data_IF_306554360868
#
_entry.id   IF_306554360868
#
_cell.length_a   1.000
_cell.length_b   1.000
_cell.length_c   1.000
_cell.angle_alpha   90.00
_cell.angle_beta   90.00
_cell.angle_gamma   90.00
#
_symmetry.space_group_name_H-M   'P 1'
#
loop_
_entity.id
_entity.type
_entity.pdbx_description
1 polymer ?
#
# COMPACT_ATOMS: atom_id res chain seq x y z
N UNK A 1 -31.17 -8.26 -35.03
CA UNK A 1 -29.62 -8.26 -33.97
C UNK A 1 -30.05 -8.26 -32.79
N UNK A 2 -30.22 -9.46 -32.06
CA UNK A 2 -29.94 -9.42 -30.46
C UNK A 2 -28.74 -8.71 -30.17
N UNK A 3 -29.08 -7.83 -29.46
CA UNK A 3 -27.98 -6.98 -28.77
C UNK A 3 -27.14 -7.70 -27.75
N UNK A 4 -25.59 -7.38 -28.05
CA UNK A 4 -25.13 -8.55 -27.64
C UNK A 4 -24.75 -8.08 -26.57
N UNK A 5 -24.84 -8.89 -25.36
CA UNK A 5 -24.83 -8.82 -24.06
C UNK A 5 -23.30 -8.39 -24.08
N UNK A 6 -22.75 -7.11 -23.57
CA UNK A 6 -21.34 -6.56 -23.16
C UNK A 6 -20.20 -7.47 -22.36
N UNK A 7 -19.93 -8.11 -22.84
CA UNK A 7 -18.98 -9.31 -21.60
C UNK A 7 -18.75 -8.74 -20.70
N UNK A 8 -18.52 -9.49 -19.60
CA UNK A 8 -18.38 -9.05 -18.26
C UNK A 8 -17.65 -8.33 -17.82
N UNK A 9 -17.20 -6.81 -17.64
CA UNK A 9 -16.00 -6.59 -17.13
C UNK A 9 -14.76 -7.05 -16.66
N UNK A 10 -13.46 -7.41 -16.72
CA UNK A 10 -12.77 -8.17 -16.07
C UNK A 10 -12.01 -7.52 -15.16
N UNK A 11 -12.49 -7.64 -14.03
CA UNK A 11 -11.78 -7.16 -12.75
C UNK A 11 -10.67 -7.69 -12.69
N UNK A 12 -9.71 -6.84 -11.56
CA UNK A 12 -8.88 -7.46 -11.11
C UNK A 12 -9.52 -8.21 -9.38
N UNK A 13 -8.93 -9.03 -8.66
CA UNK A 13 -9.58 -9.90 -7.48
C UNK A 13 -9.54 -8.84 -6.43
N UNK A 14 -9.86 -7.22 -6.82
CA UNK A 14 -10.21 -6.09 -6.16
C UNK A 14 -10.71 -6.27 -4.39
N UNK A 15 -11.80 -6.82 -5.04
CA UNK A 15 -12.99 -7.24 -3.73
C UNK A 15 -13.59 -8.68 -3.55
N UNK A 16 -11.99 -9.29 -3.87
CA UNK A 16 -11.89 -10.75 -2.91
C UNK A 16 -11.78 -10.42 -1.50
N UNK A 17 -12.03 -11.79 -0.79
CA UNK A 17 -12.07 -11.56 0.43
C UNK A 17 -11.03 -11.70 1.53
N UNK A 18 -10.63 -11.23 2.16
CA UNK A 18 -9.95 -10.84 3.40
C UNK A 18 -9.36 -12.36 3.50
N UNK A 19 -7.71 -12.54 3.67
CA UNK A 19 -7.29 -14.10 3.63
C UNK A 19 -6.83 -13.54 5.26
N UNK A 20 -5.85 -14.71 5.40
CA UNK A 20 -4.82 -14.88 6.74
C UNK A 20 -3.50 -14.49 6.51
N UNK A 21 -2.95 -14.39 5.32
CA UNK A 21 -1.52 -13.66 4.48
C UNK A 21 -1.93 -13.07 3.32
N UNK A 22 -0.88 -11.82 3.66
CA UNK A 22 -0.81 -10.62 2.57
C UNK A 22 0.71 -10.50 2.47
N UNK A 23 1.71 -10.31 1.24
CA UNK A 23 2.64 -10.51 1.08
C UNK A 23 2.29 -8.88 0.04
N UNK A 24 2.77 -7.64 0.83
CA UNK A 24 2.61 -6.54 0.10
C UNK A 24 4.17 -5.95 -0.74
N UNK A 25 4.44 -5.97 -1.89
CA UNK A 25 5.51 -4.95 -2.18
C UNK A 25 5.64 -3.59 -3.01
N UNK A 26 6.15 -2.79 -2.36
CA UNK A 26 6.08 -1.51 -3.33
C UNK A 26 7.64 -1.38 -4.08
N UNK A 27 7.65 -1.51 -5.62
CA UNK A 27 8.65 -1.49 -5.99
C UNK A 27 8.81 -0.04 -7.25
N UNK A 28 10.46 0.28 -7.38
CA UNK A 28 10.86 1.06 -8.49
C UNK A 28 11.24 0.94 -9.64
N UNK A 29 10.72 1.09 -10.79
CA UNK A 29 11.53 0.48 -11.74
C UNK A 29 12.87 0.89 -12.05
N UNK A 30 13.92 0.02 -12.33
CA UNK A 30 15.19 0.75 -12.65
C UNK A 30 14.99 0.82 -13.90
N UNK A 31 16.23 2.09 -14.65
CA UNK A 31 16.61 2.91 -15.85
C UNK A 31 16.31 1.75 -16.74
N UNK A 32 15.72 1.65 -17.19
CA UNK A 32 15.50 0.99 -18.62
C UNK A 32 14.70 -0.19 -18.67
N UNK A 33 14.35 -0.41 -16.99
CA UNK A 33 13.52 -1.81 -17.19
C UNK A 33 11.95 -1.71 -17.76
N UNK A 34 11.51 -0.71 -18.24
CA UNK A 34 10.16 0.09 -18.51
C UNK A 34 9.57 -1.88 -19.58
N UNK A 35 10.20 -1.94 -20.23
CA UNK A 35 9.87 -2.88 -21.20
C UNK A 35 9.56 -4.37 -20.57
N UNK A 36 10.85 -4.96 -19.63
CA UNK A 36 10.72 -6.09 -18.89
C UNK A 36 9.25 -6.23 -17.95
N UNK A 37 8.76 -4.80 -17.21
CA UNK A 37 7.91 -4.91 -16.47
C UNK A 37 6.92 -4.69 -16.78
N UNK A 38 6.66 -4.21 -18.26
CA UNK A 38 5.41 -4.26 -19.34
C UNK A 38 5.41 -5.57 -19.59
N UNK A 39 6.58 -6.23 -19.91
CA UNK A 39 6.22 -7.41 -21.06
C UNK A 39 5.75 -8.66 -20.00
N UNK A 40 6.00 -8.74 -18.41
CA UNK A 40 5.91 -9.13 -17.65
C UNK A 40 4.27 -9.29 -17.09
N UNK A 41 3.70 -8.09 -17.55
CA UNK A 41 2.34 -8.13 -16.73
C UNK A 41 1.34 -9.44 -17.54
N UNK A 42 1.25 -9.76 -18.70
CA UNK A 42 0.24 -10.99 -18.58
C UNK A 42 0.56 -12.07 -18.13
N UNK A 43 1.57 -12.61 -17.32
CA UNK A 43 1.91 -13.30 -16.58
C UNK A 43 1.58 -13.30 -15.09
N UNK A 44 1.24 -12.55 -14.96
CA UNK A 44 0.32 -11.90 -13.09
C UNK A 44 -0.43 -13.00 -13.26
N UNK A 45 -1.77 -12.84 -14.07
CA UNK A 45 -2.77 -13.75 -14.06
C UNK A 45 -2.56 -14.99 -14.50
N UNK A 46 -1.61 -15.50 -15.09
CA UNK A 46 -0.99 -16.89 -15.44
C UNK A 46 -0.38 -17.69 -14.17
N UNK A 47 0.80 -17.13 -13.42
CA UNK A 47 1.14 -17.46 -12.36
C UNK A 47 0.17 -17.56 -11.02
N UNK A 48 -1.24 -16.70 -11.03
CA UNK A 48 -2.02 -17.08 -10.23
C UNK A 48 -2.57 -18.10 -10.38
N UNK A 49 -3.39 -18.51 -11.60
CA UNK A 49 -4.30 -19.42 -12.11
C UNK A 49 -3.11 -20.72 -11.73
N UNK A 50 -2.24 -21.03 -12.17
CA UNK A 50 -1.59 -22.33 -11.86
C UNK A 50 -1.32 -22.29 -10.48
N UNK A 51 -0.91 -21.75 -9.69
CA UNK A 51 -0.59 -21.70 -8.25
C UNK A 51 -2.20 -22.34 -7.32
N UNK A 52 -3.22 -21.21 -7.89
CA UNK A 52 -4.65 -21.50 -7.51
C UNK A 52 -4.86 -23.24 -7.93
N UNK A 53 -4.69 -23.59 -9.46
CA UNK A 53 -5.10 -24.94 -9.54
C UNK A 53 -4.28 -25.69 -8.56
N UNK A 54 -3.02 -25.63 -7.96
CA UNK A 54 -2.29 -26.63 -7.35
C UNK A 54 -2.66 -26.02 -5.89
N UNK A 55 -2.41 -25.19 -5.67
CA UNK A 55 -3.51 -24.93 -4.40
C UNK A 55 -4.64 -24.49 -4.44
N UNK A 56 -5.49 -24.92 -4.27
CA UNK A 56 -7.27 -24.86 -4.52
C UNK A 56 -7.50 -24.07 -3.26
N UNK A 57 -7.02 -24.48 -1.76
CA UNK A 57 -7.87 -24.02 -0.55
C UNK A 57 -6.75 -22.66 0.03
N UNK A 58 -5.62 -22.19 -0.91
CA UNK A 58 -5.05 -21.00 -0.51
C UNK A 58 -5.32 -19.60 -0.87
N UNK A 59 -6.98 -19.17 -1.60
CA UNK A 59 -7.53 -18.86 -2.09
C UNK A 59 -6.92 -17.39 -2.13
N UNK A 60 -5.91 -17.81 -3.41
CA UNK A 60 -4.48 -16.55 -3.91
C UNK A 60 -5.50 -15.63 -4.91
N UNK A 61 -5.45 -14.24 -4.30
CA UNK A 61 -5.92 -13.31 -4.93
C UNK A 61 -4.31 -12.18 -5.30
N UNK A 62 -4.18 -11.54 -6.32
CA UNK A 62 -2.92 -10.83 -6.36
C UNK A 62 -3.93 -9.66 -7.30
N UNK A 63 -3.10 -8.48 -6.74
CA UNK A 63 -3.90 -7.04 -7.57
C UNK A 63 -2.05 -6.54 -7.80
N UNK A 64 -2.15 -5.77 -9.01
CA UNK A 64 -0.93 -4.99 -9.10
C UNK A 64 -1.79 -3.37 -9.83
N UNK A 65 -0.78 -2.65 -9.07
CA UNK A 65 -1.26 -1.25 -9.38
C UNK A 65 -0.06 -0.60 -9.67
N UNK A 66 0.26 0.83 -10.35
CA UNK A 66 0.81 1.52 -10.94
C UNK A 66 0.87 2.88 -10.09
N UNK A 67 1.78 3.54 -10.18
CA UNK A 67 2.38 4.61 -9.85
C UNK A 67 1.87 5.43 -10.85
N UNK A 68 1.81 7.56 -10.19
CA UNK A 68 1.61 8.34 -11.85
C UNK A 68 2.37 8.32 -12.66
N UNK A 69 3.36 8.61 -11.84
CA UNK A 69 4.83 8.41 -12.81
C UNK A 69 5.50 7.14 -13.80
N UNK A 70 4.92 6.19 -13.02
CA UNK A 70 5.15 4.96 -13.77
C UNK A 70 3.98 4.92 -14.80
N UNK A 71 3.00 5.05 -14.63
CA UNK A 71 2.11 4.87 -15.54
C UNK A 71 2.59 5.46 -16.66
N UNK A 72 3.04 6.72 -16.97
CA UNK A 72 3.16 7.39 -18.29
C UNK A 72 4.12 7.14 -18.47
N UNK A 73 5.57 6.51 -18.07
CA UNK A 73 6.48 5.44 -18.65
C UNK A 73 6.14 4.08 -19.18
N UNK A 74 5.09 3.67 -18.56
CA UNK A 74 4.94 2.03 -19.03
C UNK A 74 4.02 1.74 -20.43
N UNK A 75 2.71 2.93 -20.49
CA UNK A 75 1.55 2.47 -20.79
C UNK A 75 1.12 4.00 -22.12
N UNK A 76 1.33 3.93 -23.56
CA UNK A 76 0.75 4.70 -24.20
C UNK A 76 -0.91 4.94 -24.13
N UNK A 77 -1.23 6.01 -23.98
CA UNK A 77 -2.37 6.39 -24.73
C UNK A 77 -3.18 7.45 -23.60
N UNK A 78 -4.40 7.06 -22.74
CA UNK A 78 -5.31 7.37 -22.12
C UNK A 78 -4.80 7.24 -21.01
N UNK A 79 -4.98 8.14 -19.67
CA UNK A 79 -4.41 8.29 -18.14
C UNK A 79 -5.66 8.07 -17.16
N UNK A 80 -5.55 7.29 -16.00
CA UNK A 80 -6.75 7.53 -15.74
C UNK A 80 -6.43 8.50 -14.84
N UNK A 81 -7.94 9.34 -14.93
CA UNK A 81 -8.45 10.60 -14.63
C UNK A 81 -8.05 11.45 -13.36
N UNK A 82 -7.82 10.95 -12.28
CA UNK A 82 -7.93 10.75 -11.14
C UNK A 82 -6.03 10.63 -10.25
N UNK A 83 -5.45 9.58 -11.43
CA UNK A 83 -3.94 8.86 -10.84
C UNK A 83 -3.29 10.66 -11.01
N UNK A 84 -2.56 10.72 -9.68
CA UNK A 84 -1.68 11.61 -9.30
C UNK A 84 -0.55 10.89 -8.23
N UNK A 85 0.35 12.09 -8.10
CA UNK A 85 1.00 11.64 -7.04
C UNK A 85 0.54 11.67 -5.62
N UNK A 86 0.68 10.90 -4.78
CA UNK A 86 0.65 10.75 -3.50
C UNK A 86 0.73 12.50 -2.64
N UNK A 87 -0.32 12.92 -2.43
CA UNK A 87 -0.29 14.03 -1.51
C UNK A 87 0.30 13.97 -0.04
N UNK A 88 2.03 14.63 -0.06
CA UNK A 88 2.22 14.63 1.45
C UNK A 88 1.75 15.41 2.39
N UNK A 89 1.25 15.59 3.65
CA UNK A 89 0.18 15.83 4.53
C UNK A 89 1.26 16.52 5.57
N UNK A 90 1.27 17.81 5.80
CA UNK A 90 1.98 18.00 7.15
C UNK A 90 1.05 18.22 7.85
N UNK A 91 0.88 18.39 8.83
CA UNK A 91 -0.41 18.81 10.44
C UNK A 91 0.55 19.51 11.17
N UNK A 92 0.13 19.93 12.22
CA UNK A 92 0.85 20.51 13.03
C UNK A 92 2.26 19.90 13.84
N UNK A 93 1.26 18.43 14.41
CA UNK A 93 2.38 17.50 15.12
C UNK A 93 2.21 16.11 14.22
N UNK A 94 1.65 15.88 12.92
CA UNK A 94 2.14 14.06 12.74
C UNK A 94 1.92 14.78 11.12
N UNK A 95 3.17 13.78 10.29
CA UNK A 95 2.76 13.66 9.04
C UNK A 95 2.99 12.42 8.09
N UNK A 96 2.14 12.80 6.93
CA UNK A 96 1.35 11.83 6.09
C UNK A 96 3.22 11.96 4.69
N UNK A 97 3.73 11.06 4.64
CA UNK A 97 4.75 11.18 3.70
C UNK A 97 4.78 10.79 2.53
N UNK A 98 4.81 11.19 1.16
CA UNK A 98 5.09 10.88 -0.09
C UNK A 98 6.18 10.32 -0.28
N UNK A 99 5.70 8.64 -0.47
CA UNK A 99 7.30 7.86 -0.43
C UNK A 99 7.23 7.04 -2.41
N UNK A 100 8.53 6.95 -2.95
CA UNK A 100 8.74 6.59 -3.94
C UNK A 100 7.64 5.20 -4.40
N UNK A 101 7.41 4.88 -5.57
CA UNK A 101 6.20 3.71 -5.74
C UNK A 101 5.81 3.82 -7.05
N UNK A 102 6.44 2.83 -8.38
CA UNK A 102 6.48 2.84 -9.44
C UNK A 102 5.05 1.41 -9.63
N UNK A 103 5.52 0.20 -8.99
CA UNK A 103 5.01 -0.62 -9.18
C UNK A 103 4.14 -1.23 -7.82
N UNK A 104 3.14 -1.60 -7.13
CA UNK A 104 1.95 -1.90 -6.06
C UNK A 104 1.85 -3.59 -6.56
N UNK A 105 2.21 -4.53 -5.94
CA UNK A 105 2.11 -6.18 -6.21
C UNK A 105 1.13 -6.15 -4.50
N UNK A 106 -0.09 -6.39 -4.32
CA UNK A 106 -0.73 -6.94 -3.37
C UNK A 106 -1.11 -8.87 -3.47
N UNK A 107 -0.48 -9.03 -2.63
CA UNK A 107 -0.79 -10.86 -3.10
C UNK A 107 -1.46 -11.28 -1.59
N UNK A 108 -2.24 -11.53 -1.62
CA UNK A 108 -2.67 -12.55 -0.43
C UNK A 108 -3.35 -14.01 -0.66
N UNK A 109 -3.46 -15.02 0.31
CA UNK A 109 -3.87 -16.19 0.46
C UNK A 109 -3.93 -16.21 1.98
N UNK A 110 -4.58 -17.26 2.03
CA UNK A 110 -4.87 -18.65 3.50
C UNK A 110 -3.34 -18.65 3.68
N UNK A 111 -2.42 -18.97 2.86
CA UNK A 111 -1.11 -19.42 3.74
C UNK A 111 0.21 -18.47 2.77
N UNK A 112 1.04 -17.74 3.54
CA UNK A 112 2.31 -17.03 3.57
C UNK A 112 2.97 -17.27 2.51
N UNK A 113 3.34 -18.84 2.61
CA UNK A 113 4.15 -19.47 1.37
C UNK A 113 3.32 -19.65 0.08
N UNK A 114 2.31 -19.59 0.09
CA UNK A 114 1.51 -19.65 -1.52
C UNK A 114 1.85 -18.01 -2.19
N UNK A 115 1.68 -16.70 -1.27
CA UNK A 115 2.15 -15.48 -1.65
C UNK A 115 4.02 -15.69 -1.78
N UNK A 116 4.15 -16.13 -1.08
CA UNK A 116 6.17 -15.65 -1.32
C UNK A 116 6.41 -16.41 -3.03
N UNK A 117 5.78 -17.94 -3.30
CA UNK A 117 5.67 -18.72 -4.10
C UNK A 117 5.52 -17.80 -5.51
N UNK A 118 4.50 -16.45 -5.21
CA UNK A 118 4.20 -16.20 -6.29
C UNK A 118 4.75 -15.40 -7.08
N UNK A 119 4.85 -14.12 -6.03
CA UNK A 119 6.09 -13.32 -5.95
C UNK A 119 7.57 -13.46 -6.40
N UNK A 120 7.88 -14.80 -5.81
CA UNK A 120 9.53 -15.18 -6.40
C UNK A 120 9.47 -15.90 -7.71
N UNK A 121 8.37 -16.40 -8.42
CA UNK A 121 8.16 -16.63 -9.74
C UNK A 121 8.34 -15.40 -10.60
N UNK A 122 7.44 -14.25 -10.03
CA UNK A 122 7.16 -13.03 -10.88
C UNK A 122 8.45 -12.14 -10.72
N UNK A 123 9.24 -11.91 -9.62
CA UNK A 123 10.10 -11.71 -9.50
C UNK A 123 11.51 -12.12 -10.09
N UNK A 124 11.77 -13.20 -10.04
CA UNK A 124 12.53 -14.27 -11.27
C UNK A 124 12.14 -13.70 -12.74
N UNK A 125 11.29 -13.41 -13.17
CA UNK A 125 10.90 -13.47 -14.65
C UNK A 125 11.47 -11.29 -15.08
N UNK A 126 11.42 -10.93 -13.74
CA UNK A 126 11.82 -9.49 -13.85
C UNK A 126 13.11 -8.95 -13.83
N UNK A 127 13.94 -10.24 -13.71
CA UNK A 127 15.33 -9.84 -13.48
C UNK A 127 16.09 -8.85 -13.28
N UNK A 128 15.90 -8.27 -12.18
CA UNK A 128 16.49 -7.18 -11.78
C UNK A 128 15.24 -5.35 -12.33
N UNK A 129 14.77 -5.57 -13.38
CA UNK A 129 14.20 -4.55 -13.35
C UNK A 129 13.19 -3.73 -12.58
N UNK A 130 12.76 -4.38 -11.53
CA UNK A 130 11.75 -3.69 -10.09
C UNK A 130 12.90 -3.92 -9.23
N UNK A 131 12.96 -2.78 -8.34
CA UNK A 131 13.42 -2.95 -7.04
C UNK A 131 13.01 -2.65 -5.87
N UNK A 132 12.99 -3.34 -5.07
CA UNK A 132 11.65 -3.93 -4.17
C UNK A 132 12.04 -2.49 -3.45
N UNK A 133 11.19 -1.39 -3.00
CA UNK A 133 11.76 -0.54 -1.50
C UNK A 133 10.96 -0.37 -0.42
N UNK A 134 9.87 -1.28 -0.90
CA UNK A 134 9.21 -1.62 0.54
C UNK A 134 8.56 -3.05 0.65
N UNK A 135 8.41 -3.94 1.73
CA UNK A 135 7.81 -4.88 1.91
C UNK A 135 7.80 -5.32 2.94
N UNK A 136 6.50 -5.93 2.79
CA UNK A 136 5.82 -5.95 4.25
C UNK A 136 4.36 -7.55 4.14
N UNK A 137 5.42 -8.10 5.16
CA UNK A 137 4.42 -9.55 5.01
C UNK A 137 3.53 -9.71 6.54
N UNK A 138 2.35 -9.51 6.06
CA UNK A 138 1.29 -9.14 6.76
C UNK A 138 0.37 -10.21 7.47
N UNK A 139 0.01 -10.43 8.61
CA UNK A 139 -0.83 -11.50 8.97
C UNK A 139 -2.25 -11.14 9.20
N UNK A 140 -2.85 -12.47 9.82
CA UNK A 140 -4.61 -12.06 10.21
C UNK A 140 -4.01 -12.49 11.80
N UNK A 141 -4.63 -11.65 12.82
CA UNK A 141 -4.38 -11.17 14.09
C UNK A 141 -5.79 -11.53 14.64
N UNK A 142 -5.41 -12.29 15.89
CA UNK A 142 -6.55 -12.47 16.95
C UNK A 142 -7.95 -12.03 16.63
N UNK A 143 -8.70 -12.88 15.97
CA UNK A 143 -10.17 -12.49 15.37
C UNK A 143 -10.45 -11.16 14.88
N UNK A 144 -9.80 -11.05 14.11
CA UNK A 144 -9.52 -9.65 13.14
C UNK A 144 -9.11 -8.29 13.69
N UNK A 145 -8.78 -8.30 14.61
CA UNK A 145 -8.27 -7.13 15.39
C UNK A 145 -6.92 -6.85 14.54
N UNK A 146 -6.79 -5.73 14.75
CA UNK A 146 -5.31 -4.82 14.64
C UNK A 146 -4.17 -5.11 16.12
N UNK A 147 -3.01 -4.39 15.73
CA UNK A 147 -2.17 -4.99 16.96
C UNK A 147 -2.68 -3.66 18.05
N UNK A 148 -3.73 -2.90 18.22
CA UNK A 148 -4.04 -1.89 18.93
C UNK A 148 -4.92 -2.94 20.06
N UNK A 149 -5.57 -3.99 19.25
CA UNK A 149 -6.42 -5.00 19.99
C UNK A 149 -7.95 -4.63 19.53
N UNK A 150 -8.37 -3.11 18.43
CA UNK A 150 -9.22 -3.43 17.72
C UNK A 150 -9.90 -4.49 16.24
N UNK A 151 -11.09 -4.35 16.45
CA UNK A 151 -11.37 -5.24 15.05
C UNK A 151 -10.91 -4.48 14.17
N UNK A 152 -10.76 -4.92 12.86
CA UNK A 152 -10.18 -4.28 11.56
C UNK A 152 -11.03 -4.68 10.18
N UNK A 153 -12.07 -3.63 9.72
CA UNK A 153 -12.48 -4.04 8.51
C UNK A 153 -14.21 -4.09 9.28
N UNK A 154 -14.65 -3.57 9.77
CA UNK A 154 -16.07 -3.71 10.51
C UNK A 154 -16.95 -2.95 9.19
N UNK A 155 -16.22 -1.55 9.19
CA UNK A 155 -17.23 -1.03 8.69
C UNK A 155 -16.82 -1.00 7.01
N UNK A 156 -16.35 -2.11 6.62
CA UNK A 156 -16.17 -2.68 5.10
C UNK A 156 -17.65 -2.70 4.64
N UNK A 157 -17.62 -2.16 3.13
CA UNK A 157 -18.46 -2.27 2.44
C UNK A 157 -18.69 -3.78 1.55
N UNK A 158 -20.06 -4.35 1.71
CA UNK A 158 -20.01 -5.79 0.93
C UNK A 158 -20.98 -5.62 -0.30
N UNK A 159 -20.43 -6.80 -0.92
CA UNK A 159 -21.26 -7.12 -1.83
C UNK A 159 -21.40 -6.15 -3.11
N UNK A 160 -22.13 -5.70 -3.82
CA UNK A 160 -22.38 -4.69 -4.85
C UNK A 160 -22.20 -3.25 -4.22
N UNK A 161 -22.21 -2.95 -2.82
CA UNK A 161 -22.01 -1.46 -2.19
C UNK A 161 -19.81 -1.81 -2.01
N UNK A 162 -19.03 -2.92 -1.87
CA UNK A 162 -18.12 -3.06 -2.10
C UNK A 162 -17.46 -3.03 -3.41
N UNK A 163 -18.19 -3.07 -4.88
CA UNK A 163 -17.59 -2.93 -5.51
C UNK A 163 -18.17 -1.50 -5.94
N UNK A 164 -19.01 -0.84 -5.76
CA UNK A 164 -19.33 0.50 -5.84
C UNK A 164 -18.76 1.41 -5.82
N UNK A 165 -18.08 0.93 -4.08
CA UNK A 165 -16.93 2.02 -3.65
C UNK A 165 -15.70 1.74 -3.84
N UNK A 166 -15.58 0.53 -4.45
CA UNK A 166 -13.98 0.33 -5.00
C UNK A 166 -13.66 0.26 -6.62
N UNK A 167 -14.09 0.23 -7.32
CA UNK A 167 -14.63 -0.22 -8.21
C UNK A 167 -15.18 1.08 -9.45
N UNK A 168 -14.01 1.94 -10.18
CA UNK A 168 -14.34 3.40 -10.99
C UNK A 168 -15.79 3.00 -11.76
N UNK A 169 -16.85 3.45 -11.71
CA UNK A 169 -17.70 3.47 -12.96
C UNK A 169 -17.53 3.67 -14.17
N UNK A 170 -18.60 3.35 -15.68
CA UNK A 170 -18.73 3.60 -16.36
C UNK A 170 -18.71 5.49 -16.49
N UNK A 171 -19.71 6.12 -15.67
CA UNK A 171 -19.63 6.97 -15.89
C UNK A 171 -18.57 8.22 -14.97
N UNK A 172 -17.98 7.84 -14.38
CA UNK A 172 -16.39 8.28 -13.89
C UNK A 172 -15.42 8.30 -14.71
N UNK A 173 -15.00 7.45 -14.96
CA UNK A 173 -13.82 6.97 -16.46
C UNK A 173 -14.18 6.40 -17.19
N UNK A 174 -15.11 6.10 -18.15
CA UNK A 174 -15.30 4.78 -19.01
C UNK A 174 -13.92 4.20 -19.55
N UNK A 175 -12.70 4.64 -20.08
CA UNK A 175 -11.86 4.12 -20.91
C UNK A 175 -10.98 3.67 -19.74
N UNK A 176 -11.26 3.58 -18.43
CA UNK A 176 -11.05 2.46 -16.96
C UNK A 176 -11.99 2.01 -16.14
N UNK A 177 -12.99 1.93 -16.54
CA UNK A 177 -14.21 1.50 -16.30
C UNK A 177 -13.89 0.02 -15.42
N UNK A 178 -13.77 -0.63 -13.77
CA UNK A 178 -13.29 -1.45 -13.17
C UNK A 178 -12.34 -1.46 -12.49
N UNK A 179 -11.32 -0.60 -13.16
CA UNK A 179 -10.59 -0.32 -12.32
C UNK A 179 -10.07 0.64 -11.01
N UNK A 180 -8.98 0.62 -10.05
CA UNK A 180 -9.03 0.51 -8.91
C UNK A 180 -8.41 1.53 -8.42
N UNK A 181 -8.34 2.91 -7.70
CA UNK A 181 -7.42 3.82 -7.09
C UNK A 181 -7.08 2.65 -5.88
N UNK A 182 -5.58 2.93 -5.28
CA UNK A 182 -5.44 2.37 -4.48
C UNK A 182 -4.29 3.22 -3.66
N UNK A 183 -4.49 3.43 -2.44
CA UNK A 183 -3.71 4.27 -1.61
C UNK A 183 -3.05 3.09 -0.51
N UNK A 184 -1.80 2.90 -0.52
CA UNK A 184 -0.96 2.06 0.92
C UNK A 184 -0.16 3.17 1.62
N UNK A 185 -0.03 3.21 2.83
CA UNK A 185 0.75 3.78 3.87
C UNK A 185 1.38 2.36 5.08
N UNK A 186 2.37 2.61 5.22
CA UNK A 186 2.57 1.59 6.45
C UNK A 186 2.70 2.71 7.76
N UNK A 187 1.74 2.46 9.07
CA UNK A 187 2.04 2.82 10.09
C UNK A 187 2.89 1.81 11.39
N UNK A 188 3.67 2.86 12.07
CA UNK A 188 4.33 2.13 12.89
C UNK A 188 3.44 2.34 13.98
N UNK A 189 3.23 1.32 15.07
CA UNK A 189 2.70 1.40 16.35
C UNK A 189 3.65 1.41 17.25
N UNK A 190 3.27 2.85 18.56
CA UNK A 190 3.77 2.64 19.86
C UNK A 190 3.04 2.23 21.07
N UNK A 191 3.16 0.60 20.74
CA UNK A 191 2.78 -0.16 21.66
C UNK A 191 2.83 0.11 23.24
N UNK A 192 3.82 0.64 23.23
CA UNK A 192 4.31 0.95 24.83
C UNK A 192 3.30 2.02 25.19
N UNK A 193 3.60 3.51 24.71
CA UNK A 193 2.51 3.94 24.91
C UNK A 193 1.29 4.10 24.99
N UNK A 194 0.81 3.05 23.91
CA UNK A 194 -0.77 2.70 23.57
C UNK A 194 -1.89 1.83 24.57
N UNK A 195 -0.46 0.44 25.67
CA UNK A 195 -0.84 -0.31 26.32
C UNK A 195 -0.81 0.12 27.59
N UNK A 196 -0.21 1.61 27.54
CA UNK A 196 -0.16 2.48 29.48
C UNK A 196 -1.67 3.31 29.78
N UNK A 197 -2.99 3.07 28.29
CA UNK A 197 -3.68 4.14 28.35
C UNK A 197 -4.42 2.54 29.08
N UNK A 198 -6.12 3.37 29.42
CA UNK A 198 -6.78 2.80 29.79
C UNK A 198 -7.99 1.83 28.79
N UNK A 199 -8.49 1.19 28.81
CA UNK A 199 -10.07 0.65 27.79
C UNK A 199 -9.76 1.96 27.83
N UNK A 200 -11.01 2.65 28.35
CA UNK A 200 -11.51 3.85 28.33
C UNK A 200 -10.71 4.49 27.34
N UNK A 201 -9.91 4.81 27.44
CA UNK A 201 -9.14 5.79 26.97
C UNK A 201 -8.80 5.52 25.42
N UNK A 202 -8.69 4.13 25.45
CA UNK A 202 -7.96 3.65 23.82
C UNK A 202 -9.63 3.90 23.10
N UNK A 203 -10.74 3.00 23.83
CA UNK A 203 -11.95 3.19 23.09
C UNK A 203 -12.07 4.62 22.57
N UNK A 204 -11.79 5.54 23.46
CA UNK A 204 -12.80 7.08 22.82
C UNK A 204 -11.64 7.78 21.84
N UNK A 205 -10.21 7.06 22.07
CA UNK A 205 -9.55 7.46 20.59
C UNK A 205 -9.83 6.95 19.40
N UNK A 206 -10.65 5.55 19.42
CA UNK A 206 -11.24 4.73 18.23
C UNK A 206 -12.20 5.26 17.90
N UNK A 207 -13.09 5.45 18.93
CA UNK A 207 -14.32 5.81 19.00
C UNK A 207 -15.66 4.94 18.84
N UNK A 208 -15.08 3.56 19.72
CA UNK A 208 -15.97 2.20 19.54
C UNK A 208 -15.54 1.30 20.83
N UNK A 209 -16.27 0.56 21.15
CA UNK A 209 -16.46 -0.56 22.32
C UNK A 209 -14.67 -1.26 21.72
N UNK A 210 -13.96 -1.58 22.73
CA UNK A 210 -12.79 -2.64 22.38
C UNK A 210 -13.35 -4.43 22.12
N UNK A 211 -13.91 -4.27 23.25
CA UNK A 211 -14.25 -5.95 23.49
C UNK A 211 -15.56 -6.28 22.61
N UNK A 212 -16.91 -5.49 22.24
CA UNK A 212 -17.92 -5.53 21.91
C UNK A 212 -17.95 -4.95 20.62
N UNK A 213 -17.38 -4.49 20.01
CA UNK A 213 -17.10 -3.82 18.91
C UNK A 213 -18.53 -2.53 18.37
N UNK A 214 -18.77 -2.60 19.13
CA UNK A 214 -20.14 -1.47 18.85
C UNK A 214 -19.32 0.24 18.89
N UNK A 215 -19.71 0.90 18.18
CA UNK A 215 -19.64 1.82 17.79
C UNK A 215 -20.64 2.95 18.43
N UNK A 216 -20.03 4.13 18.97
CA UNK A 216 -20.45 5.13 20.07
C UNK A 216 -21.42 5.96 19.60
N UNK A 217 -22.42 6.11 20.07
CA UNK A 217 -23.46 7.32 19.62
C UNK A 217 -22.90 8.49 19.30
N UNK A 218 -23.04 9.23 18.34
CA UNK A 218 -22.79 10.66 17.93
C UNK A 218 -22.43 11.77 18.72
N UNK A 219 -23.26 11.49 19.87
CA UNK A 219 -23.45 12.51 20.42
C UNK A 219 -22.34 12.10 21.95
N UNK A 220 -21.88 10.75 21.91
CA UNK A 220 -20.74 10.41 23.17
C UNK A 220 -19.70 10.48 22.33
N UNK A 221 -19.49 10.35 20.66
CA UNK A 221 -18.12 9.70 20.48
C UNK A 221 -17.59 11.47 19.83
N UNK A 222 -16.19 10.61 20.70
CA UNK A 222 -15.36 11.57 20.18
C UNK A 222 -14.71 12.90 19.29
N UNK A 223 -14.81 14.10 18.85
CA UNK A 223 -14.61 14.49 17.35
C UNK A 223 -13.54 14.35 16.92
N UNK A 224 -12.26 13.93 18.14
CA UNK A 224 -11.23 13.98 17.24
C UNK A 224 -11.04 12.29 17.59
N UNK A 225 -12.08 10.88 17.90
CA UNK A 225 -11.62 9.93 17.29
C UNK A 225 -11.66 9.39 16.08
N UNK A 226 -11.40 8.14 15.87
CA UNK A 226 -10.79 7.41 14.57
C UNK A 226 -11.96 7.49 13.78
N UNK A 227 -13.14 6.97 14.19
CA UNK A 227 -14.08 6.88 13.62
C UNK A 227 -14.70 8.52 12.98
N UNK A 228 -14.70 8.98 13.88
CA UNK A 228 -15.35 10.69 13.78
C UNK A 228 -14.79 10.99 12.34
N UNK A 229 -13.12 11.03 12.41
CA UNK A 229 -13.00 12.03 11.27
C UNK A 229 -12.22 11.69 9.99
N UNK A 230 -13.00 10.05 9.89
CA UNK A 230 -12.99 9.01 8.80
C UNK A 230 -14.37 8.64 8.07
N UNK A 231 -15.10 9.00 9.07
CA UNK A 231 -16.55 9.10 8.04
C UNK A 231 -17.11 10.05 7.65
N UNK A 232 -16.63 9.89 5.69
CA UNK A 232 -16.80 10.79 4.96
C UNK A 232 -18.10 11.26 4.34
N UNK A 233 -18.87 12.24 4.50
CA UNK A 233 -20.65 12.67 4.20
C UNK A 233 -20.31 13.82 3.30
N UNK A 234 -20.79 13.38 2.04
CA UNK A 234 -20.99 14.62 0.96
C UNK A 234 -22.06 15.44 1.45
N UNK A 235 -22.11 16.89 1.13
CA UNK A 235 -22.88 17.46 0.98
C UNK A 235 -24.24 17.65 0.94
N UNK A 236 -24.90 16.51 0.20
CA UNK A 236 -25.96 16.04 -0.34
C UNK A 236 -26.49 15.21 0.68
N UNK A 237 -25.41 14.45 1.99
CA UNK A 237 -26.01 13.41 3.19
C UNK A 237 -25.26 11.97 2.41
N UNK A 238 -25.43 11.76 1.96
CA UNK A 238 -24.22 10.69 0.62
C UNK A 238 -23.21 10.56 1.35
N UNK A 239 -23.02 9.00 2.52
CA UNK A 239 -21.73 8.32 2.97
C UNK A 239 -20.57 7.52 1.74
N UNK A 240 -19.56 8.16 2.24
CA UNK A 240 -18.82 7.41 1.02
C UNK A 240 -17.54 6.67 1.83
N UNK A 241 -17.52 5.53 0.92
CA UNK A 241 -16.85 4.38 1.74
C UNK A 241 -15.93 4.07 0.99
N UNK A 242 -14.88 3.44 1.51
CA UNK A 242 -13.58 2.95 0.45
C UNK A 242 -13.43 1.22 1.17
N UNK A 243 -13.23 0.46 0.38
CA UNK A 243 -12.55 -0.76 0.49
C UNK A 243 -11.19 -0.86 0.98
N UNK A 244 -10.95 -1.60 2.53
CA UNK A 244 -9.75 -1.67 3.48
C UNK A 244 -9.56 -3.02 3.31
N UNK A 245 -8.39 -3.71 3.01
CA UNK A 245 -7.49 -4.72 3.14
C UNK A 245 -6.26 -4.42 3.92
N UNK A 246 -6.29 -3.99 5.03
CA UNK A 246 -5.17 -3.61 5.95
C UNK A 246 -4.83 -5.21 6.47
N UNK A 247 -3.95 -5.17 6.95
CA UNK A 247 -3.07 -6.22 7.55
C UNK A 247 -1.70 -5.66 8.60
N UNK A 248 -2.10 -6.41 10.06
CA UNK A 248 -1.27 -6.42 11.13
C UNK A 248 0.41 -6.55 10.20
N UNK A 249 1.16 -6.01 11.11
CA UNK A 249 2.63 -6.57 10.94
C UNK A 249 3.64 -6.66 12.11
N UNK A 250 4.60 -7.49 12.22
CA UNK A 250 5.27 -6.97 13.23
C UNK A 250 6.61 -8.05 13.05
N UNK A 251 7.57 -7.45 13.39
CA UNK A 251 9.26 -7.93 13.50
C UNK A 251 9.88 -7.57 14.51
N UNK A 252 9.83 -8.31 15.56
CA UNK A 252 10.79 -8.14 16.91
C UNK A 252 12.21 -8.20 16.86
N UNK A 253 13.10 -8.14 16.00
CA UNK A 253 14.28 -8.02 15.62
C UNK A 253 14.47 -6.55 15.52
N UNK A 254 13.51 -6.05 14.90
CA UNK A 254 13.76 -4.69 14.30
C UNK A 254 12.98 -3.70 16.01
N UNK A 255 12.20 -4.46 16.52
CA UNK A 255 10.80 -3.34 17.11
C UNK A 255 10.11 -3.03 16.23
N UNK A 256 9.44 -3.41 15.19
CA UNK A 256 8.49 -2.66 14.48
C UNK A 256 7.52 -3.53 14.30
N UNK A 257 5.85 -2.55 14.89
CA UNK A 257 4.73 -3.41 15.12
C UNK A 257 3.92 -2.28 14.64
N UNK A 258 2.43 -2.88 13.78
CA UNK A 258 2.19 -1.70 13.16
C UNK A 258 1.17 -2.27 12.23
N UNK A 259 -0.34 -1.59 11.59
CA UNK A 259 -0.61 -1.74 10.41
C UNK A 259 -0.37 -1.20 8.92
N UNK A 260 -0.48 -2.43 8.26
CA UNK A 260 -0.29 -1.99 6.73
C UNK A 260 -1.14 -1.63 6.19
N UNK A 261 -2.09 -0.15 5.84
CA UNK A 261 -3.01 0.26 5.84
C UNK A 261 -3.10 0.06 3.73
N UNK A 262 -4.00 -0.35 3.78
CA UNK A 262 -4.14 -0.27 1.75
C UNK A 262 -5.85 -0.30 1.72
N UNK A 263 -6.02 0.95 1.31
CA UNK A 263 -7.95 1.31 0.84
C UNK A 263 -8.14 1.58 -0.76
N UNK A 264 -8.76 0.79 -0.94
CA UNK A 264 -9.25 0.80 -2.91
C UNK A 264 -10.63 1.50 -2.89
N UNK A 265 -10.45 2.67 -3.45
CA UNK A 265 -11.69 3.49 -3.68
C UNK A 265 -11.67 3.91 -5.32
N UNK A 266 -13.24 3.93 -5.58
CA UNK A 266 -13.45 4.28 -7.21
C UNK A 266 -12.89 5.54 -7.04
N UNK A 267 -12.82 6.36 -6.08
CA UNK A 267 -12.25 8.09 -6.06
C UNK A 267 -11.09 8.23 -5.41
N UNK A 268 -9.97 8.30 -5.62
CA UNK A 268 -8.74 8.68 -4.75
C UNK A 268 -9.48 9.76 -3.80
N UNK A 269 -10.21 10.84 -4.18
CA UNK A 269 -10.36 11.51 -2.77
C UNK A 269 -10.71 11.57 -1.32
N UNK A 270 -11.79 10.26 -1.80
CA UNK A 270 -12.44 9.85 -0.57
C UNK A 270 -11.60 9.12 0.40
N UNK A 271 -10.40 8.41 0.10
CA UNK A 271 -9.17 8.02 1.08
C UNK A 271 -8.38 9.49 1.34
N UNK A 272 -8.24 10.52 0.90
CA UNK A 272 -7.48 11.76 0.73
C UNK A 272 -8.02 12.61 1.33
N UNK A 273 -9.57 12.49 1.50
CA UNK A 273 -10.10 13.41 2.73
C UNK A 273 -10.15 13.08 3.90
N UNK A 274 -10.28 11.41 4.09
CA UNK A 274 -10.03 10.93 5.66
C UNK A 274 -8.77 10.99 5.62
N UNK A 275 -7.32 11.10 4.82
CA UNK A 275 -6.22 11.29 5.47
C UNK A 275 -6.25 12.99 6.09
N UNK A 276 -6.57 13.58 4.85
CA UNK A 276 -6.72 15.55 5.58
C UNK A 276 -7.70 15.20 6.95
N UNK A 277 -8.34 14.70 6.97
CA UNK A 277 -9.29 14.83 8.60
C UNK A 277 -8.17 14.32 9.31
N UNK A 278 -7.82 13.46 9.11
CA UNK A 278 -6.57 12.87 10.23
C UNK A 278 -5.27 13.44 10.50
N UNK A 279 -5.30 14.04 9.69
CA UNK A 279 -3.57 14.68 9.77
C UNK A 279 -3.71 16.35 9.97
N UNK A 280 -4.42 16.71 9.24
CA UNK A 280 -4.57 18.04 9.05
C UNK A 280 -6.16 18.60 10.21
N UNK A 281 -6.67 17.81 10.84
CA UNK A 281 -7.99 17.93 11.32
C UNK A 281 -9.33 18.05 10.53
N UNK A 282 -10.44 18.11 11.00
CA UNK A 282 -11.55 18.98 10.82
C UNK A 282 -12.69 18.63 12.10
N UNK A 283 -12.61 20.23 12.43
CA UNK A 283 -12.18 21.77 12.03
C UNK A 283 -10.67 21.42 12.17
N UNK A 284 -9.87 22.22 11.76
CA UNK A 284 -8.26 22.23 11.14
C UNK A 284 -7.70 22.38 12.96
N UNK A 285 -6.39 21.36 13.08
CA UNK A 285 -6.07 21.12 14.19
C UNK A 285 -6.74 20.27 14.88
N UNK A 286 -8.16 19.74 14.91
CA UNK A 286 -8.03 18.58 15.61
C UNK A 286 -7.99 17.12 14.78
N UNK A 287 -6.65 16.89 14.85
CA UNK A 287 -6.03 15.61 13.95
C UNK A 287 -6.78 14.70 15.08
N UNK A 288 -6.65 12.92 14.04
CA UNK A 288 -7.30 12.10 14.60
C UNK A 288 -5.76 11.40 15.82
N UNK A 289 -6.59 11.00 16.97
CA UNK A 289 -5.79 10.72 18.13
C UNK A 289 -5.02 9.44 17.91
N UNK A 290 -5.51 8.73 16.93
CA UNK A 290 -4.68 7.13 16.86
C UNK A 290 -3.45 7.68 16.20
N UNK A 291 -3.09 8.79 15.69
CA UNK A 291 -1.78 9.52 15.02
C UNK A 291 -0.64 9.42 16.15
N UNK A 292 -1.25 9.93 17.27
CA UNK A 292 -0.31 9.69 18.87
C UNK A 292 0.55 8.58 19.15
N UNK A 293 -0.36 7.38 18.61
CA UNK A 293 0.32 6.02 19.04
C UNK A 293 0.42 5.39 17.56
N UNK A 294 0.48 6.41 16.11
CA UNK A 294 0.54 5.24 14.92
C UNK A 294 1.45 7.00 14.05
N UNK A 295 2.60 6.15 13.71
CA UNK A 295 3.43 6.67 12.69
C UNK A 295 3.61 6.12 11.56
N UNK A 296 2.73 7.28 10.53
CA UNK A 296 2.99 6.61 8.96
C UNK A 296 4.50 7.14 8.51
N UNK A 297 4.82 6.28 7.85
CA UNK A 297 6.63 5.93 7.42
C UNK A 297 6.84 5.61 5.98
N UNK A 298 5.34 5.21 5.34
CA UNK A 298 5.25 5.45 3.87
C UNK A 298 4.24 5.77 3.03
N UNK A 299 3.82 6.85 2.17
CA UNK A 299 2.18 7.10 1.48
C UNK A 299 2.56 6.71 -0.01
N UNK A 300 2.10 6.00 -0.75
CA UNK A 300 1.86 6.52 -2.08
C UNK A 300 0.39 6.10 -3.02
N UNK A 301 -0.12 6.34 -3.92
CA UNK A 301 -1.34 6.15 -4.40
C UNK A 301 -0.87 5.46 -5.97
N UNK A 302 -1.78 4.37 -6.19
CA UNK A 302 -1.69 3.31 -7.28
C UNK A 302 -3.22 3.62 -7.86
N UNK A 303 -2.83 3.38 -9.45
CA UNK A 303 -4.17 2.95 -9.95
C UNK A 303 -4.18 0.77 -10.51
N UNK A 304 -5.06 0.50 -9.96
CA UNK A 304 -5.05 -1.00 -10.81
C UNK A 304 -6.37 -1.39 -11.81
N UNK A 305 -5.70 -1.47 -12.91
CA UNK A 305 -6.41 -1.44 -13.72
C UNK A 305 -7.20 -2.77 -13.71
N UNK A 306 -7.54 -2.92 -15.02
CA UNK A 306 -8.98 -4.12 -15.24
C UNK A 306 -7.85 -5.24 -15.59
N UNK A 307 -7.96 -6.65 -15.30
CA UNK A 307 -7.10 -7.93 -15.46
C UNK A 307 -7.00 -7.63 -17.27
N UNK A 308 -8.10 -7.61 -17.74
CA UNK A 308 -7.67 -7.49 -19.20
C UNK A 308 -6.92 -6.67 -19.96
N UNK A 309 -7.04 -5.52 -19.51
CA UNK A 309 -5.40 -4.65 -19.63
C UNK A 309 -4.21 -4.74 -19.05
N UNK A 310 -4.14 -5.85 -18.47
CA UNK A 310 -2.54 -6.54 -18.00
C UNK A 310 -2.60 -8.01 -18.90
N UNK A 311 -3.43 -8.27 -19.38
CA UNK A 311 -3.41 -9.66 -20.37
C UNK A 311 -2.92 -8.61 -21.52
N UNK A 312 -2.83 -7.81 -21.68
CA UNK A 312 -2.83 -6.89 -23.30
C UNK A 312 -2.31 -5.35 -22.96
N UNK A 313 -1.67 -4.86 -22.38
CA UNK A 313 -0.56 -3.79 -21.99
C UNK A 313 -0.39 -2.78 -22.96
N UNK A 314 -1.12 -1.96 -22.93
CA UNK A 314 -0.57 -1.10 -24.44
C UNK A 314 0.89 -0.71 -24.24
N UNK A 315 1.42 -0.27 -25.73
CA UNK A 315 2.79 -0.37 -25.73
C UNK A 315 3.42 0.38 -25.01
N UNK A 316 4.73 0.52 -25.31
CA UNK A 316 5.24 1.86 -24.43
C UNK A 316 4.88 2.84 -25.18
N UNK A 317 5.35 4.23 -24.25
CA UNK A 317 5.15 5.30 -24.61
C UNK A 317 6.44 5.42 -25.90
N UNK A 318 6.10 6.10 -27.29
CA UNK A 318 7.12 6.32 -28.46
C UNK A 318 7.80 7.10 -27.23
N UNK A 319 9.43 7.31 -27.11
CA UNK A 319 10.50 8.55 -27.32
C UNK A 319 9.93 9.41 -28.50
N UNK A 320 9.15 10.09 -28.28
CA UNK A 320 8.77 11.60 -29.59
C UNK A 320 10.67 12.11 -29.29
N UNK A 321 11.13 11.99 -30.51
CA UNK A 321 12.27 12.35 -30.75
C UNK A 321 12.99 13.65 -29.91
N UNK A 322 14.06 12.97 -29.81
CA UNK A 322 14.99 14.14 -29.14
C UNK A 322 15.29 15.16 -30.62
N UNK A 323 14.40 15.78 -30.78
CA UNK A 323 14.40 16.80 -31.68
C UNK A 323 14.33 18.19 -31.16
N UNK A 324 15.38 19.33 -30.73
CA UNK A 324 14.68 20.22 -30.42
C UNK A 324 14.86 20.67 -28.89
N UNK A 325 15.60 20.05 -27.96
CA UNK A 325 16.36 20.73 -26.91
C UNK A 325 16.83 21.86 -27.34
N UNK A 326 16.59 23.32 -27.03
CA UNK A 326 17.16 24.96 -27.48
C UNK A 326 18.68 24.10 -26.42
N UNK A 327 19.72 25.00 -27.08
CA UNK A 327 21.30 24.13 -26.30
C UNK A 327 21.06 25.68 -24.99
N UNK A 328 21.19 24.93 -23.85
CA UNK A 328 21.11 26.39 -22.62
C UNK A 328 22.32 27.29 -23.11
N UNK A 329 21.96 28.16 -22.93
CA UNK A 329 23.14 29.50 -22.88
C UNK A 329 24.41 29.35 -22.38
N UNK A 330 25.20 29.62 -22.60
CA UNK A 330 26.47 29.61 -21.78
C UNK A 330 26.75 30.05 -20.58
N UNK A 331 26.99 29.42 -19.49
CA UNK A 331 26.89 29.76 -17.94
C UNK A 331 27.86 31.29 -18.00
N UNK A 332 27.19 31.86 -16.90
CA UNK A 332 28.11 32.87 -16.62
C UNK A 332 28.71 31.80 -15.36
N UNK A 333 30.28 32.57 -15.23
CA UNK A 333 31.32 32.29 -14.45
C UNK A 333 30.46 31.96 -13.16
N UNK A 334 30.74 30.68 -12.13
CA UNK A 334 30.56 30.43 -10.55
C UNK A 334 31.86 30.24 -10.32
N UNK A 335 32.23 31.41 -9.31
CA UNK A 335 32.95 30.90 -8.40
C UNK A 335 33.01 29.78 -7.88
N UNK A 336 34.12 29.18 -7.28
CA UNK A 336 34.65 27.52 -6.93
C UNK A 336 34.63 27.93 -5.30
N UNK A 337 33.94 27.46 -4.54
CA UNK A 337 33.52 27.15 -3.25
C UNK A 337 35.49 26.82 -2.73
N UNK A 338 35.94 27.51 -1.44
CA UNK A 338 37.30 27.06 -1.07
C UNK A 338 36.94 26.14 -0.22
N UNK A 339 38.30 24.76 -0.35
CA UNK A 339 38.01 23.85 0.05
C UNK A 339 38.45 23.79 1.76
N UNK A 340 37.98 23.27 2.39
CA UNK A 340 37.89 22.79 4.02
C UNK A 340 38.77 21.82 4.09
N UNK A 341 40.08 22.08 4.70
CA UNK A 341 41.13 20.91 4.90
C UNK A 341 40.47 19.46 5.64
N UNK A 342 40.93 18.50 5.37
CA UNK A 342 39.93 16.87 5.72
C UNK A 342 40.74 16.89 7.78
N UNK A 343 39.60 16.65 8.33
CA UNK A 343 39.99 16.49 9.98
C UNK A 343 40.63 15.46 10.10
N UNK A 344 41.92 14.87 10.62
CA UNK A 344 42.46 13.72 10.67
C UNK A 344 41.47 13.02 11.54
N UNK A 345 41.25 11.91 11.30
CA UNK A 345 40.94 10.55 12.56
C UNK A 345 41.87 9.85 13.04
N UNK A 346 41.94 9.68 13.89
CA UNK A 346 42.68 9.38 14.86
C UNK A 346 41.93 7.44 15.13
N UNK A 347 42.79 6.76 15.11
CA UNK A 347 42.82 5.10 15.20
C UNK A 347 42.47 4.40 16.57
N UNK A 348 41.39 3.65 15.89
CA UNK A 348 40.38 3.13 17.11
C UNK A 348 41.05 1.95 17.50
N UNK A 349 41.33 1.39 19.00
CA UNK A 349 42.33 0.35 18.88
C UNK A 349 41.40 -0.78 19.30
N UNK A 350 41.94 -1.87 18.65
CA UNK A 350 41.51 -3.40 18.43
C UNK A 350 41.48 -4.07 19.78
N UNK A 351 40.44 -4.19 20.38
CA UNK A 351 40.04 -4.87 21.71
C UNK A 351 40.36 -6.89 21.09
N UNK A 352 40.19 -7.78 22.10
CA UNK A 352 40.84 -9.02 22.06
C UNK A 352 39.20 -9.94 21.25
N UNK A 353 39.68 -10.95 20.29
CA UNK A 353 39.46 -12.41 19.76
C UNK A 353 38.28 -13.02 20.48
N UNK A 354 37.30 -13.33 20.02
CA UNK A 354 36.89 -14.16 21.15
C UNK A 354 36.14 -14.90 20.72
N UNK A 355 36.68 -16.19 20.72
CA UNK A 355 35.82 -17.43 20.36
C UNK A 355 34.78 -17.36 19.21
N UNK A 356 34.87 -18.51 18.26
CA UNK A 356 34.16 -19.47 17.22
C UNK A 356 33.19 -20.20 18.29
N UNK A 357 32.26 -20.11 17.86
CA UNK A 357 30.96 -21.12 18.59
C UNK A 357 31.42 -22.07 17.39
N UNK A 358 31.74 -23.82 17.76
CA UNK A 358 31.71 -24.95 17.39
C UNK A 358 30.05 -25.79 17.24
N UNK A 359 29.27 -25.51 16.50
CA UNK A 359 28.48 -26.42 16.90
C UNK A 359 28.77 -28.01 16.56
N UNK A 360 28.35 -28.48 17.65
CA UNK A 360 28.82 -30.17 17.74
C UNK A 360 27.91 -30.85 17.26
N UNK A 361 28.25 -31.52 16.25
CA UNK A 361 27.47 -32.88 15.35
C UNK A 361 26.69 -33.66 16.61
N UNK A 362 25.62 -34.00 16.58
CA UNK A 362 24.74 -35.09 16.93
C UNK A 362 24.70 -36.25 16.41
N UNK A 363 25.65 -37.50 16.40
CA UNK A 363 25.85 -38.72 16.36
C UNK A 363 24.59 -39.39 16.81
N UNK A 364 24.16 -40.60 16.10
CA UNK A 364 23.34 -41.74 16.81
C UNK A 364 23.63 -42.39 17.42
N UNK A 365 22.93 -42.94 18.39
CA UNK A 365 23.18 -44.14 19.57
C UNK A 365 21.95 -44.90 19.42
N UNK A 366 21.82 -45.59 18.36
CA UNK A 366 20.94 -47.12 18.65
C UNK A 366 21.09 -48.16 20.04
N UNK A 367 20.51 -47.85 21.04
CA UNK A 367 20.11 -49.11 21.65
C UNK A 367 19.08 -48.91 21.89
#
# INVERSE_FOLDING_TARGET
>A
MPDAVPDPVSVQPVVAPLTNAALILVGTIEPGGESAVRDVLPDLAAVARSLGFRFPDAELACVAGFGSSAWDRLFAGPRPARLHPFPELRGPLHHAPATPGDVLLHIRAERMDVCYAWAAQLLDKLGGALRIVDETHGFRYLDHRDLLGFVDGTENPVGDDARAAALVGAEDDPDFEGGSYVVVQKYLHDLTAWNALTVEEQERVIGRTKFDDIEFPDEDKPADSHLALNTITDPDGTERDILRANMPFGSFGKGEFGTYFIGYAADPDVTERMLRNMFLGDPPGTHDRILDFSTAVTGSLFFAPRADFLDDPPPLPSLAGSGDRPEPAPDAVREEPVAADPVRQEPVPTGPDHGSLRIGSLQERAQ
#
